data_IF_848236395845
#
_entry.id   IF_848236395845
#
_cell.length_a   1.000
_cell.length_b   1.000
_cell.length_c   1.000
_cell.angle_alpha   90.00
_cell.angle_beta   90.00
_cell.angle_gamma   90.00
#
_symmetry.space_group_name_H-M   'P 1'
#
loop_
_entity.id
_entity.type
_entity.pdbx_description
1 polymer ?
#
# COMPACT_ATOMS: atom_id res chain seq x y z
N UNK A 1 13.69 4.65 -3.74
CA UNK A 1 12.21 4.79 -2.79
C UNK A 1 13.18 6.53 -2.69
N UNK A 2 11.67 7.46 -2.49
CA UNK A 2 12.55 8.66 -1.79
C UNK A 2 12.24 8.47 -0.22
N UNK A 3 12.41 9.23 0.82
CA UNK A 3 12.62 8.81 2.19
C UNK A 3 10.66 9.01 2.90
N UNK A 4 9.88 9.83 1.92
CA UNK A 4 8.60 10.01 2.20
C UNK A 4 7.92 8.49 1.68
N UNK A 5 8.58 7.74 1.04
CA UNK A 5 7.92 6.44 0.73
C UNK A 5 8.63 5.41 1.81
N UNK A 6 9.45 5.75 2.59
CA UNK A 6 9.58 5.03 4.36
C UNK A 6 8.44 5.39 5.19
N UNK A 7 7.95 6.55 4.77
CA UNK A 7 7.20 6.94 6.35
C UNK A 7 5.48 6.74 5.98
N UNK A 8 4.95 5.87 5.18
CA UNK A 8 3.86 5.50 4.49
C UNK A 8 3.81 4.02 4.49
N UNK A 9 4.17 3.19 5.30
CA UNK A 9 4.02 1.91 4.83
C UNK A 9 2.91 1.07 4.45
N UNK A 10 1.93 2.17 4.92
CA UNK A 10 0.71 1.13 4.89
C UNK A 10 0.28 1.51 3.13
N UNK A 11 -0.29 0.49 2.31
CA UNK A 11 -0.24 0.88 0.62
C UNK A 11 -1.74 0.20 0.85
N UNK A 12 -3.06 0.43 -0.33
CA UNK A 12 -4.19 0.18 -0.50
C UNK A 12 -3.99 -0.26 -1.99
N UNK A 13 -4.20 -1.39 -2.35
CA UNK A 13 -4.05 -2.06 -3.58
C UNK A 13 -5.22 -3.08 -4.08
N UNK A 14 -5.73 -2.13 -5.52
CA UNK A 14 -6.56 -2.65 -5.83
C UNK A 14 -6.49 -3.97 -6.96
N UNK A 15 -6.76 -4.92 -6.82
CA UNK A 15 -7.12 -6.10 -7.89
C UNK A 15 -7.61 -5.79 -8.99
N UNK A 16 -7.33 -5.82 -10.19
CA UNK A 16 -8.27 -6.11 -11.41
C UNK A 16 -8.05 -7.26 -12.09
N UNK A 17 -9.13 -7.52 -12.78
CA UNK A 17 -10.03 -8.91 -13.17
C UNK A 17 -8.66 -9.47 -13.84
N UNK A 18 -7.50 -8.70 -14.74
CA UNK A 18 -6.38 -9.01 -15.59
C UNK A 18 -5.53 -9.23 -14.84
N UNK A 19 -5.74 -10.06 -13.72
CA UNK A 19 -4.24 -10.10 -12.58
C UNK A 19 -3.48 -8.47 -12.57
N UNK A 20 -3.72 -7.51 -12.59
CA UNK A 20 -3.22 -6.31 -12.17
C UNK A 20 -3.61 -6.47 -11.46
N UNK A 21 -2.29 -5.43 -10.40
CA UNK A 21 -2.42 -4.81 -9.26
C UNK A 21 -1.95 -3.06 -9.17
N UNK A 22 -3.06 -2.42 -8.97
CA UNK A 22 -3.10 -0.82 -8.84
C UNK A 22 -2.76 -0.33 -7.60
N UNK A 23 -1.60 0.42 -7.32
CA UNK A 23 -1.97 0.55 -6.25
C UNK A 23 -2.42 2.39 -6.24
N UNK A 24 -3.77 2.55 -4.99
CA UNK A 24 -4.35 3.66 -5.32
C UNK A 24 -3.87 4.41 -4.27
N UNK A 25 -3.09 4.26 -2.95
CA UNK A 25 -2.55 5.43 -1.81
C UNK A 25 -2.10 4.80 -1.01
N UNK A 26 -1.31 5.44 -0.79
CA UNK A 26 -0.39 5.29 0.47
C UNK A 26 -0.59 6.13 1.95
N UNK A 27 -0.35 5.28 2.94
CA UNK A 27 -1.04 6.13 4.12
C UNK A 27 0.35 5.78 5.70
N UNK A 28 0.13 6.63 6.31
CA UNK A 28 1.21 6.35 7.80
C UNK A 28 0.58 5.50 8.50
N UNK A 29 -0.74 5.59 8.86
CA UNK A 29 -1.61 4.40 10.05
C UNK A 29 -2.21 3.36 9.26
N UNK A 30 -2.36 2.54 9.87
CA UNK A 30 -3.85 1.40 9.17
C UNK A 30 -4.89 2.31 9.68
N UNK A 31 -5.40 2.94 10.40
CA UNK A 31 -6.51 3.47 10.64
C UNK A 31 -7.15 4.81 9.51
N UNK A 32 -5.86 5.02 8.67
CA UNK A 32 -6.40 6.06 7.90
C UNK A 32 -6.43 5.18 6.27
N UNK A 33 -6.31 4.14 6.00
CA UNK A 33 -6.07 3.20 5.26
C UNK A 33 -7.28 2.82 5.58
N UNK A 34 -7.68 1.99 6.35
CA UNK A 34 -8.87 1.21 6.45
C UNK A 34 -10.53 2.20 6.12
N UNK A 35 -10.13 3.51 6.83
CA UNK A 35 -11.23 4.35 7.04
C UNK A 35 -11.37 4.99 4.93
N UNK A 36 -10.25 4.87 4.60
CA UNK A 36 -10.58 5.04 3.04
C UNK A 36 -10.70 3.73 2.28
N UNK A 37 -10.58 2.39 2.84
CA UNK A 37 -10.87 1.23 1.77
C UNK A 37 -12.37 1.16 2.77
N UNK A 38 -12.80 1.75 3.45
CA UNK A 38 -14.41 1.41 3.66
C UNK A 38 -15.07 2.27 2.71
N UNK A 39 -14.66 3.30 2.84
CA UNK A 39 -14.91 4.69 1.64
C UNK A 39 -15.11 4.03 0.11
N UNK A 40 -13.98 3.73 -0.38
CA UNK A 40 -13.59 2.86 -1.82
C UNK A 40 -14.86 1.99 -1.73
N UNK A 41 -14.95 0.57 -0.95
CA UNK A 41 -15.96 -0.07 -1.04
C UNK A 41 -17.08 0.12 -0.89
N UNK A 42 -17.40 1.31 -0.71
CA UNK A 42 -19.17 1.76 -0.74
C UNK A 42 -19.24 2.40 -2.43
N UNK A 43 -18.09 3.05 -2.76
CA UNK A 43 -18.13 4.10 -3.91
C UNK A 43 -18.18 2.45 -5.34
N UNK A 44 -17.55 1.72 -4.94
CA UNK A 44 -17.27 0.35 -5.63
C UNK A 44 -17.14 -0.92 -5.59
N UNK A 45 -18.22 -1.10 -5.05
CA UNK A 45 -18.70 -2.56 -4.16
C UNK A 45 -18.00 -3.81 -5.00
N UNK A 46 -17.66 -3.52 -6.82
CA UNK A 46 -17.29 -5.15 -7.17
C UNK A 46 -16.12 -4.86 -6.91
N UNK A 47 -15.42 -4.04 -6.23
CA UNK A 47 -13.70 -3.79 -6.13
C UNK A 47 -13.31 -4.29 -5.38
N UNK A 48 -12.30 -5.12 -5.80
CA UNK A 48 -10.94 -5.83 -4.45
C UNK A 48 -10.19 -5.29 -4.18
N UNK A 49 -10.35 -4.54 -3.04
CA UNK A 49 -9.35 -3.70 -2.67
C UNK A 49 -8.23 -4.61 -1.33
N UNK A 50 -6.79 -4.51 -0.96
CA UNK A 50 -6.11 -5.24 -0.27
C UNK A 50 -5.34 -4.03 0.52
N UNK A 51 -5.24 -4.12 1.97
CA UNK A 51 -4.19 -3.40 2.54
C UNK A 51 -3.11 -3.91 2.75
N UNK A 52 -2.05 -3.59 2.57
CA UNK A 52 -0.63 -4.18 2.23
C UNK A 52 -0.07 -3.07 3.18
N UNK A 53 0.95 -4.07 4.08
CA UNK A 53 2.03 -3.22 4.95
C UNK A 53 3.10 -3.75 4.02
N UNK A 54 4.16 -2.29 3.76
CA UNK A 54 5.78 -2.66 3.15
C UNK A 54 6.28 -1.61 3.68
N UNK A 55 7.15 -2.79 4.33
CA UNK A 55 8.19 -2.65 5.62
C UNK A 55 9.68 -2.64 4.50
N UNK A 56 9.82 -0.68 3.84
CA UNK A 56 10.84 -0.62 3.58
C UNK A 56 12.41 -1.14 4.48
N UNK A 57 12.83 -2.21 4.10
CA UNK A 57 14.18 -2.92 4.83
C UNK A 57 15.23 -1.57 3.83
N UNK A 58 15.93 -1.07 4.62
CA UNK A 58 17.33 -0.62 4.25
C UNK A 58 18.02 -2.20 3.77
N UNK A 59 18.20 -2.33 2.34
CA UNK A 59 19.24 -2.78 2.19
C UNK A 59 20.43 -1.92 2.03
N UNK A 60 20.89 -2.61 3.60
CA UNK A 60 22.37 -2.06 3.81
C UNK A 60 22.93 -3.22 3.16
N UNK A 61 23.58 -2.21 1.40
CA UNK A 61 24.36 -3.51 0.87
C UNK A 61 25.65 -3.59 2.08
N UNK A 62 25.61 -4.25 2.88
CA UNK A 62 27.13 -4.58 3.59
C UNK A 62 28.11 -5.24 2.63
N UNK A 63 29.16 -4.20 2.30
CA UNK A 63 30.14 -4.49 1.56
C UNK A 63 30.81 -5.74 2.66
N UNK A 64 31.00 -6.73 2.01
CA UNK A 64 32.15 -7.65 3.18
C UNK A 64 33.23 -7.24 2.72
N UNK A 65 34.23 -6.44 3.38
CA UNK A 65 35.16 -6.34 3.08
C UNK A 65 36.36 -7.06 4.35
#
# INVERSE_FOLDING_TARGET
MTYADKLHPWCIIRTLSNCQNLMIARFRSRGEATNYLNALQRLIPDGTFTIIFEMVKETTFVEDN
#
